data_IF_721950878986
#
_entry.id   IF_721950878986
#
_cell.length_a   1.000
_cell.length_b   1.000
_cell.length_c   1.000
_cell.angle_alpha   90.00
_cell.angle_beta   90.00
_cell.angle_gamma   90.00
#
_symmetry.space_group_name_H-M   'P 1'
#
loop_
_entity.id
_entity.type
_entity.pdbx_description
1 polymer ?
#
# COMPACT_ATOMS: atom_id res chain seq x y z
N UNK A 1 19.48 -10.22 13.01
CA UNK A 1 19.87 -9.14 14.09
C UNK A 1 17.99 -8.74 14.79
N UNK A 2 18.32 -8.21 15.95
CA UNK A 2 16.37 -7.83 16.84
C UNK A 2 16.04 -6.41 16.77
N UNK A 3 15.21 -6.08 16.14
CA UNK A 3 14.32 -4.91 15.86
C UNK A 3 14.11 -4.48 17.49
N UNK A 4 14.12 -3.34 18.30
CA UNK A 4 13.40 -2.88 19.42
C UNK A 4 12.27 -2.31 19.54
N UNK A 5 11.37 -2.27 18.62
CA UNK A 5 10.01 -2.33 18.28
C UNK A 5 9.55 -2.26 17.12
N UNK A 6 8.15 -2.67 16.81
CA UNK A 6 7.93 -3.05 15.67
C UNK A 6 7.07 -1.78 15.04
N UNK A 7 7.37 -1.35 13.81
CA UNK A 7 6.69 -0.09 12.94
C UNK A 7 4.75 -0.18 13.22
N UNK A 8 4.62 -1.85 13.33
CA UNK A 8 3.01 -1.63 13.36
C UNK A 8 2.14 -0.97 12.30
N UNK A 9 2.54 -0.70 10.96
CA UNK A 9 2.45 -0.05 9.93
C UNK A 9 0.60 -0.66 9.41
N UNK A 10 0.99 -2.43 9.12
CA UNK A 10 0.13 -2.73 8.64
C UNK A 10 -1.23 -2.61 9.51
N UNK A 11 -1.45 -2.42 10.81
CA UNK A 11 -2.72 -2.00 11.57
C UNK A 11 -3.00 -0.54 11.51
N UNK A 12 -1.83 0.34 11.75
CA UNK A 12 -1.91 2.38 11.09
C UNK A 12 -2.88 2.36 9.67
N UNK A 13 -1.98 1.67 8.92
CA UNK A 13 -2.93 2.28 7.88
C UNK A 13 -4.16 1.56 7.32
N UNK A 14 -4.54 -0.19 8.15
CA UNK A 14 -5.69 -0.57 8.16
C UNK A 14 -6.90 0.36 8.85
N UNK A 15 -6.12 0.82 9.91
CA UNK A 15 -7.41 1.82 10.43
C UNK A 15 -7.71 3.30 10.19
N UNK A 16 -6.49 3.57 9.13
CA UNK A 16 -6.43 4.64 8.72
C UNK A 16 -7.33 4.67 7.23
N UNK A 17 -6.86 3.47 6.51
CA UNK A 17 -7.80 3.51 5.60
C UNK A 17 -9.27 3.15 6.00
N UNK A 18 -9.78 2.55 6.59
CA UNK A 18 -10.94 2.24 7.09
C UNK A 18 -11.95 3.28 8.04
N UNK A 19 -10.81 4.01 8.42
CA UNK A 19 -11.73 5.56 9.02
C UNK A 19 -11.58 6.46 7.92
N UNK A 20 -11.11 6.40 7.16
CA UNK A 20 -11.40 7.58 6.00
C UNK A 20 -12.33 7.38 5.41
N UNK A 21 -13.05 6.31 5.50
CA UNK A 21 -14.64 5.76 4.73
C UNK A 21 -14.25 6.33 2.87
N UNK A 22 -13.46 6.25 2.29
CA UNK A 22 -12.74 6.12 1.21
C UNK A 22 -13.55 4.93 0.63
N UNK A 23 -13.56 4.01 0.88
CA UNK A 23 -13.80 2.40 0.56
C UNK A 23 -15.49 2.58 0.29
N UNK A 24 -16.25 3.09 0.93
CA UNK A 24 -17.34 3.31 0.54
C UNK A 24 -17.95 3.30 -1.20
N UNK A 25 -17.14 4.03 -1.65
CA UNK A 25 -16.98 4.29 -3.05
C UNK A 25 -16.79 2.70 -4.09
N UNK A 26 -16.29 2.12 -3.32
CA UNK A 26 -15.62 0.95 -4.47
C UNK A 26 -16.58 -0.25 -3.96
N UNK A 27 -16.76 0.01 -2.60
CA UNK A 27 -17.65 -1.40 -1.93
C UNK A 27 -19.39 -1.27 -2.80
N UNK A 28 -19.35 -2.56 -3.11
CA UNK A 28 -20.77 -2.62 -4.21
C UNK A 28 -22.02 -3.59 -2.92
N UNK A 29 -22.86 -3.50 -3.24
CA UNK A 29 -24.45 -3.86 -1.88
C UNK A 29 -24.14 -3.45 -0.67
N UNK A 30 -24.09 -4.64 -0.16
CA UNK A 30 -24.75 -4.47 1.68
C UNK A 30 -22.90 -3.87 2.37
N UNK A 31 -21.90 -4.71 1.65
CA UNK A 31 -20.64 -4.21 1.98
C UNK A 31 -20.26 -2.48 2.07
N UNK A 32 -21.24 -1.81 0.93
CA UNK A 32 -21.34 -0.27 1.11
C UNK A 32 -21.93 0.50 2.85
N UNK A 33 -22.60 -0.47 2.88
CA UNK A 33 -23.43 0.63 3.85
C UNK A 33 -23.08 -0.01 5.25
N UNK A 34 -22.00 -0.92 5.32
CA UNK A 34 -21.27 -1.54 6.76
C UNK A 34 -20.42 -0.19 7.34
N UNK A 35 -20.89 -0.38 8.67
CA UNK A 35 -20.69 0.55 9.63
C UNK A 35 -19.09 0.22 10.03
N UNK A 36 -18.67 1.37 10.33
CA UNK A 36 -16.74 1.05 10.46
C UNK A 36 -16.26 -0.25 11.38
N UNK A 37 -17.31 -0.24 12.37
CA UNK A 37 -17.67 -1.28 13.68
C UNK A 37 -17.29 -2.90 13.01
N UNK A 38 -18.29 -2.64 11.87
CA UNK A 38 -18.78 -4.16 10.94
C UNK A 38 -17.47 -4.46 10.25
N UNK A 39 -16.64 -3.51 9.38
CA UNK A 39 -14.88 -3.54 8.91
C UNK A 39 -14.40 -4.07 9.84
N UNK A 40 -14.33 -3.06 10.83
CA UNK A 40 -13.36 -3.86 11.63
C UNK A 40 -13.14 -4.95 12.37
N UNK A 41 -14.67 -5.18 12.60
CA UNK A 41 -14.34 -6.62 13.17
C UNK A 41 -14.38 -7.63 11.99
N UNK A 42 -14.51 -7.41 10.86
CA UNK A 42 -14.10 -8.35 9.60
C UNK A 42 -12.99 -8.60 9.29
N UNK A 43 -11.78 -9.50 9.21
CA UNK A 43 -10.35 -9.48 8.89
C UNK A 43 -10.41 -9.14 7.70
N UNK A 44 -10.77 -10.09 6.55
CA UNK A 44 -10.71 -10.10 5.31
C UNK A 44 -11.56 -8.65 4.76
N UNK A 45 -12.40 -8.11 4.86
CA UNK A 45 -12.92 -6.78 4.63
C UNK A 45 -11.77 -6.12 5.06
N UNK A 46 -11.86 -5.85 6.12
CA UNK A 46 -10.08 -4.87 6.30
C UNK A 46 -9.27 -5.01 5.71
N UNK A 47 -8.68 -6.19 5.68
CA UNK A 47 -7.39 -6.31 4.58
C UNK A 47 -8.04 -5.93 3.35
N UNK A 48 -8.91 -6.30 2.43
CA UNK A 48 -9.23 -5.50 1.37
C UNK A 48 -9.44 -4.56 1.49
N UNK A 49 -10.29 -3.63 2.20
CA UNK A 49 -9.98 -2.34 2.00
C UNK A 49 -8.69 -1.59 2.58
N UNK A 50 -8.12 -2.01 3.16
CA UNK A 50 -6.41 -1.28 3.43
C UNK A 50 -5.70 -1.83 1.74
N UNK A 51 -5.96 -2.69 1.32
CA UNK A 51 -5.55 -3.34 -0.09
C UNK A 51 -5.68 -2.24 -1.60
N UNK A 52 -7.31 -1.99 -1.20
CA UNK A 52 -7.85 -0.95 -2.62
C UNK A 52 -7.48 0.63 -2.03
N UNK A 53 -7.59 0.89 -0.74
CA UNK A 53 -7.67 2.22 -0.59
C UNK A 53 -6.80 2.51 0.57
N UNK A 54 -5.70 1.98 0.86
CA UNK A 54 -4.56 2.08 1.77
C UNK A 54 -3.89 3.35 0.83
N UNK A 55 -3.71 3.43 0.37
CA UNK A 55 -3.06 4.83 -0.60
C UNK A 55 -3.85 6.21 -0.42
N UNK A 56 -4.76 6.16 -0.37
CA UNK A 56 -5.44 7.37 0.31
C UNK A 56 -5.29 8.30 1.74
N UNK A 57 -4.53 7.23 2.13
CA UNK A 57 -3.88 8.00 3.77
C UNK A 57 -2.44 7.71 3.82
N UNK A 58 -1.31 6.95 2.80
CA UNK A 58 -0.26 7.33 2.45
C UNK A 58 0.32 8.71 3.34
N UNK A 59 -0.07 10.01 3.31
CA UNK A 59 0.10 11.20 4.00
C UNK A 59 -0.04 12.04 5.22
N UNK A 60 -1.08 10.90 5.43
CA UNK A 60 -1.06 10.65 6.99
C UNK A 60 -0.18 10.45 7.91
N UNK A 61 0.36 11.40 9.18
CA UNK A 61 1.65 11.81 9.57
C UNK A 61 1.73 10.52 10.93
N UNK A 62 0.90 9.84 10.93
CA UNK A 62 1.06 8.51 11.75
C UNK A 62 1.33 7.21 10.95
N UNK A 63 0.79 7.23 9.68
CA UNK A 63 1.18 5.93 8.75
C UNK A 63 2.76 6.23 8.10
N UNK A 64 2.98 7.91 7.82
CA UNK A 64 4.62 8.37 7.55
C UNK A 64 5.20 7.40 8.47
N UNK A 65 4.92 8.10 9.88
CA UNK A 65 6.36 7.46 10.64
C UNK A 65 6.08 6.05 11.41
N UNK A 66 5.34 5.38 10.48
CA UNK A 66 5.12 4.28 10.75
C UNK A 66 5.95 3.70 9.98
N UNK A 67 5.87 4.30 8.42
CA UNK A 67 6.58 3.36 7.31
C UNK A 67 8.28 4.17 7.54
N UNK A 68 8.56 5.12 8.23
CA UNK A 68 9.91 5.62 8.49
C UNK A 68 10.70 4.58 9.58
N UNK A 69 9.56 4.39 10.60
CA UNK A 69 9.99 2.94 11.72
C UNK A 69 10.22 1.84 10.71
N UNK A 70 9.60 1.19 10.24
CA UNK A 70 10.02 -0.26 9.50
C UNK A 70 10.85 0.32 7.94
N UNK A 71 10.83 1.18 7.60
CA UNK A 71 12.41 1.22 6.84
C UNK A 71 13.74 1.05 7.79
N UNK A 72 13.67 2.18 9.06
CA UNK A 72 14.73 2.01 9.69
C UNK A 72 15.06 0.74 10.32
N UNK A 73 14.21 0.00 10.72
CA UNK A 73 14.40 -1.28 11.54
C UNK A 73 14.93 -2.45 10.37
N UNK A 74 14.46 -2.12 9.05
CA UNK A 74 14.90 -3.10 8.16
C UNK A 74 16.13 -2.52 7.74
N UNK A 75 16.85 -1.12 7.70
CA UNK A 75 17.90 -0.81 7.31
C UNK A 75 19.11 -1.13 8.45
N UNK A 76 18.76 -1.48 9.72
CA UNK A 76 19.33 -1.39 10.88
C UNK A 76 20.09 -2.74 10.61
N UNK A 77 18.74 -4.15 9.98
CA UNK A 77 18.88 -5.76 9.93
C UNK A 77 19.92 -5.69 8.71
N UNK A 78 20.46 -4.47 7.65
CA UNK A 78 21.35 -4.56 6.36
C UNK A 78 19.97 -4.88 5.46
N UNK A 79 19.03 -4.85 5.05
CA UNK A 79 17.54 -4.75 4.20
C UNK A 79 17.68 -3.96 3.21
N UNK A 80 17.37 -3.56 2.22
CA UNK A 80 17.46 -2.59 1.84
C UNK A 80 15.91 -2.75 1.46
N UNK A 81 15.18 -1.47 1.59
CA UNK A 81 13.59 -1.62 2.00
C UNK A 81 13.08 -0.65 0.75
N UNK A 82 13.93 0.12 0.45
CA UNK A 82 13.39 1.02 -0.89
C UNK A 82 13.61 0.56 -2.17
N UNK A 83 14.96 -0.28 -2.21
CA UNK A 83 15.12 -1.27 -2.99
C UNK A 83 14.10 -2.05 -4.07
N UNK A 84 14.00 -2.95 -2.55
CA UNK A 84 12.54 -3.66 -2.98
C UNK A 84 11.27 -3.20 -3.57
N UNK A 85 11.32 -1.89 -3.03
CA UNK A 85 10.03 -1.26 -3.26
C UNK A 85 9.73 -1.09 -4.99
N UNK A 86 11.14 -0.41 -5.19
CA UNK A 86 11.14 -0.05 -6.40
C UNK A 86 11.21 -0.86 -7.77
N UNK A 87 11.83 -2.35 -7.17
CA UNK A 87 12.21 -3.76 -7.58
C UNK A 87 10.21 -4.13 -8.02
N UNK A 88 9.46 -3.69 -6.94
CA UNK A 88 8.08 -4.00 -7.28
C UNK A 88 7.39 -3.44 -7.68
N UNK A 89 7.89 -2.03 -8.53
CA UNK A 89 7.07 -1.18 -8.79
C UNK A 89 7.40 -1.41 -10.17
N UNK A 90 8.51 -1.46 -10.85
CA UNK A 90 9.39 -1.48 -12.28
C UNK A 90 8.48 -3.00 -12.43
N UNK A 91 8.52 -4.19 -11.73
CA UNK A 91 8.14 -5.34 -12.22
C UNK A 91 6.17 -5.02 -12.70
N UNK A 92 6.13 -4.50 -11.65
CA UNK A 92 4.44 -3.95 -11.71
C UNK A 92 4.25 -3.39 -13.24
N UNK A 93 5.04 -2.48 -13.63
CA UNK A 93 4.78 -1.75 -14.72
C UNK A 93 5.35 -2.45 -16.06
N UNK A 94 6.69 -3.01 -15.72
CA UNK A 94 7.35 -4.18 -17.22
C UNK A 94 6.14 -5.13 -17.70
N UNK A 95 5.22 -5.66 -16.93
CA UNK A 95 4.60 -5.93 -17.71
C UNK A 95 3.69 -5.66 -18.57
N UNK A 96 2.97 -4.29 -18.41
CA UNK A 96 2.59 -3.89 -19.19
C UNK A 96 3.28 -2.90 -20.51
N UNK A 97 4.47 -2.88 -20.24
CA UNK A 97 5.75 -2.72 -21.07
C UNK A 97 6.13 -3.94 -22.46
N UNK A 98 6.20 -5.25 -21.61
CA UNK A 98 6.48 -6.18 -22.61
C UNK A 98 4.76 -6.96 -22.68
N UNK A 99 3.86 -6.75 -22.25
CA UNK A 99 2.45 -7.46 -22.79
C UNK A 99 2.28 -6.00 -23.85
N UNK A 100 1.63 -4.83 -24.60
CA UNK A 100 1.52 -3.66 -24.87
C UNK A 100 2.83 -3.60 -25.93
N UNK A 101 4.10 -4.28 -25.88
CA UNK A 101 5.04 -4.07 -27.24
C UNK A 101 5.58 -2.68 -27.27
N UNK A 102 5.68 -1.75 -25.90
CA UNK A 102 6.25 -0.48 -25.06
C UNK A 102 7.38 -0.15 -25.26
N UNK A 103 8.01 -1.68 -25.72
CA UNK A 103 9.61 -1.37 -25.54
C UNK A 103 10.12 0.11 -26.92
N UNK A 104 11.00 0.53 -26.26
CA UNK A 104 11.84 1.89 -26.78
C UNK A 104 10.54 2.78 -27.81
N UNK A 105 9.18 2.87 -26.95
CA UNK A 105 8.41 3.51 -27.56
C UNK A 105 8.35 5.06 -27.56
N UNK A 106 9.10 5.37 -26.60
CA UNK A 106 9.46 7.03 -26.29
C UNK A 106 10.81 7.31 -27.53
N UNK A 107 11.34 6.84 -28.13
CA UNK A 107 12.59 6.71 -28.68
C UNK A 107 11.84 6.83 -30.39
N UNK A 108 10.77 6.17 -30.59
CA UNK A 108 10.12 5.91 -31.83
C UNK A 108 9.10 7.08 -31.77
N UNK A 109 8.86 7.85 -31.12
CA UNK A 109 7.71 9.05 -30.95
C UNK A 109 8.76 10.24 -31.17
N UNK A 110 10.03 10.54 -30.89
CA UNK A 110 10.53 11.59 -31.16
C UNK A 110 11.71 11.86 -32.06
N UNK A 111 11.55 10.60 -33.16
CA UNK A 111 11.82 10.79 -34.22
C UNK A 111 10.48 10.77 -35.66
#
# INVERSE_FOLDING_TARGET
>A
GRIASGSNIGEILSKKAISSQRWRKWMVGKSQDASVAEVEANEELRLRITRICGHYVFDDPEVRDALARLTRNLSDLGIDAEGYVDDRIDKSIDRYVTCFNLENLTSKLIE
#
